data_IF_395804863123
#
_entry.id   IF_395804863123
#
_cell.length_a   1.000
_cell.length_b   1.000
_cell.length_c   1.000
_cell.angle_alpha   90.00
_cell.angle_beta   90.00
_cell.angle_gamma   90.00
#
_symmetry.space_group_name_H-M   'P 1'
#
loop_
_entity.id
_entity.type
_entity.pdbx_description
1 polymer ?
#
# COMPACT_ATOMS: atom_id res chain seq x y z
N UNK A 1 5.63 -15.23 -51.78
CA UNK A 1 4.72 -14.54 -52.85
C UNK A 1 5.18 -15.78 -54.11
N UNK A 2 6.16 -16.21 -53.98
CA UNK A 2 6.02 -17.53 -55.21
C UNK A 2 4.94 -18.67 -55.37
N UNK A 3 4.65 -18.61 -54.57
CA UNK A 3 3.80 -19.76 -53.39
C UNK A 3 1.87 -19.13 -53.69
N UNK A 4 2.13 -18.23 -54.17
CA UNK A 4 0.64 -17.58 -54.18
C UNK A 4 -0.25 -17.09 -53.29
N UNK A 5 0.47 -17.48 -51.97
CA UNK A 5 -0.15 -17.08 -50.46
C UNK A 5 -0.35 -16.11 -50.03
N UNK A 6 0.29 -14.97 -50.49
CA UNK A 6 0.80 -13.61 -50.25
C UNK A 6 0.76 -12.36 -51.54
N UNK A 7 0.53 -11.37 -51.66
CA UNK A 7 0.59 -10.68 -52.57
C UNK A 7 1.61 -9.65 -52.81
N UNK A 8 1.78 -8.92 -53.44
CA UNK A 8 2.83 -7.96 -53.78
C UNK A 8 2.57 -6.29 -52.87
N UNK A 9 1.33 -6.54 -52.63
CA UNK A 9 0.71 -5.67 -51.48
C UNK A 9 0.94 -5.62 -49.79
N UNK A 10 1.39 -7.10 -50.25
CA UNK A 10 1.14 -7.53 -48.43
C UNK A 10 2.90 -7.72 -48.34
N UNK A 11 3.94 -6.83 -49.16
CA UNK A 11 5.25 -6.84 -49.25
C UNK A 11 5.54 -5.52 -48.77
N UNK A 12 4.60 -4.73 -48.65
CA UNK A 12 4.61 -2.89 -48.10
C UNK A 12 4.75 -2.78 -46.91
N UNK A 13 4.22 -4.03 -46.19
CA UNK A 13 4.68 -4.38 -44.99
C UNK A 13 6.24 -4.46 -44.32
N UNK A 14 6.77 -4.58 -45.26
CA UNK A 14 8.55 -4.62 -45.31
C UNK A 14 9.02 -3.39 -44.67
N UNK A 15 8.36 -2.01 -44.93
CA UNK A 15 8.53 -1.23 -44.96
C UNK A 15 7.66 -0.52 -43.71
N UNK A 16 6.92 -0.64 -43.37
CA UNK A 16 6.11 -0.07 -42.20
C UNK A 16 7.25 -0.25 -40.70
N UNK A 17 7.71 0.44 -39.69
CA UNK A 17 7.95 0.61 -38.39
C UNK A 17 7.38 -0.44 -37.87
N UNK A 18 7.56 -1.71 -37.20
CA UNK A 18 7.04 -2.36 -36.18
C UNK A 18 6.61 -1.69 -35.14
N UNK A 19 5.42 -1.19 -34.72
CA UNK A 19 5.19 -0.63 -33.97
C UNK A 19 5.29 -1.73 -32.54
N UNK A 20 5.88 -1.60 -31.63
CA UNK A 20 6.08 -2.32 -30.48
C UNK A 20 5.25 -1.18 -29.34
N UNK A 21 4.54 -1.84 -29.04
CA UNK A 21 3.67 -1.16 -27.91
C UNK A 21 4.30 -2.35 -26.62
N UNK A 22 4.43 -1.29 -25.46
CA UNK A 22 4.97 -1.79 -24.46
C UNK A 22 3.50 -2.74 -23.42
N UNK A 23 4.01 -3.27 -23.10
CA UNK A 23 3.36 -4.24 -22.40
C UNK A 23 2.80 -3.62 -21.36
N UNK A 24 1.81 -3.16 -21.18
CA UNK A 24 0.64 -2.13 -20.33
C UNK A 24 0.40 -3.46 -19.21
N UNK A 25 1.31 -3.95 -18.45
CA UNK A 25 0.98 -4.69 -16.85
C UNK A 25 0.14 -3.88 -16.32
N UNK A 26 -1.66 -4.49 -16.47
CA UNK A 26 -2.26 -4.25 -15.48
C UNK A 26 -1.92 -4.80 -14.14
N UNK A 27 -1.12 -3.70 -13.11
CA UNK A 27 -1.34 -4.33 -11.86
C UNK A 27 -3.03 -4.19 -11.47
N UNK A 28 -3.89 -4.99 -11.20
CA UNK A 28 -4.67 -5.10 -10.24
C UNK A 28 -4.03 -4.86 -8.72
N UNK A 29 -3.41 -4.51 -8.13
CA UNK A 29 -2.84 -4.05 -6.89
C UNK A 29 -3.83 -4.55 -5.72
N UNK A 30 -5.08 -4.51 -6.36
CA UNK A 30 -5.70 -4.95 -5.06
C UNK A 30 -6.86 -6.00 -4.79
N UNK A 31 -5.94 -6.96 -5.74
CA UNK A 31 -6.23 -8.27 -6.12
C UNK A 31 -5.72 -9.59 -6.35
N UNK A 32 -4.43 -9.33 -5.54
CA UNK A 32 -3.00 -10.39 -5.33
C UNK A 32 -3.38 -11.73 -4.90
N UNK A 33 -4.20 -11.92 -3.68
CA UNK A 33 -4.59 -13.12 -3.65
C UNK A 33 -5.84 -13.60 -4.31
N UNK A 34 -6.70 -13.08 -4.46
CA UNK A 34 -7.90 -13.82 -5.55
C UNK A 34 -6.88 -14.63 -6.96
N UNK A 35 -6.05 -13.50 -6.94
CA UNK A 35 -5.36 -14.03 -8.46
C UNK A 35 -4.36 -15.10 -8.51
N UNK A 36 -3.73 -14.92 -7.49
CA UNK A 36 -3.17 -16.53 -6.74
C UNK A 36 -3.88 -17.87 -6.73
N UNK A 37 -4.96 -17.36 -5.65
CA UNK A 37 -6.14 -18.45 -5.88
C UNK A 37 -6.35 -19.33 -7.36
N UNK A 38 -7.04 -18.16 -7.92
CA UNK A 38 -7.34 -18.77 -9.46
C UNK A 38 -5.68 -19.32 -9.75
N UNK A 39 -4.71 -19.00 -10.00
CA UNK A 39 -3.43 -19.62 -10.78
C UNK A 39 -3.55 -20.67 -9.85
N UNK A 40 -3.72 -21.07 -8.72
CA UNK A 40 -3.71 -22.73 -8.18
C UNK A 40 -4.29 -23.53 -8.68
N UNK A 41 -5.62 -22.80 -8.69
CA UNK A 41 -6.74 -23.83 -9.07
C UNK A 41 -6.48 -24.17 -10.52
N UNK A 42 -6.21 -23.40 -11.49
CA UNK A 42 -5.92 -23.30 -12.64
C UNK A 42 -5.18 -24.37 -13.16
N UNK A 43 -3.71 -24.48 -12.21
CA UNK A 43 -2.63 -24.49 -12.09
C UNK A 43 -2.69 -26.33 -11.77
N UNK A 44 -3.42 -26.60 -10.65
CA UNK A 44 -3.99 -28.37 -10.43
C UNK A 44 -4.97 -28.94 -11.79
N UNK A 45 -5.96 -28.12 -12.39
CA UNK A 45 -7.29 -28.23 -13.60
C UNK A 45 -6.21 -28.48 -14.74
N UNK A 46 -5.15 -27.82 -15.34
CA UNK A 46 -5.02 -27.95 -16.44
C UNK A 46 -3.17 -28.23 -16.99
N UNK A 47 -2.08 -28.30 -15.39
CA UNK A 47 -1.15 -28.49 -15.69
C UNK A 47 -0.06 -26.73 -15.95
N UNK A 48 1.29 -27.51 -15.49
CA UNK A 48 2.11 -26.33 -15.46
C UNK A 48 2.17 -25.51 -17.42
N UNK A 49 2.51 -26.54 -18.20
CA UNK A 49 2.18 -26.69 -19.14
C UNK A 49 1.22 -25.53 -20.17
N UNK A 50 -0.10 -25.98 -20.11
CA UNK A 50 -0.76 -25.37 -20.57
C UNK A 50 -1.51 -23.97 -20.25
N UNK A 51 -1.39 -23.90 -18.85
CA UNK A 51 -1.18 -22.81 -18.12
C UNK A 51 -0.12 -21.48 -18.57
N UNK A 52 1.09 -21.51 -18.68
CA UNK A 52 2.01 -21.16 -18.86
C UNK A 52 2.22 -20.50 -20.76
N UNK A 53 1.87 -22.07 -21.44
CA UNK A 53 2.30 -21.86 -22.81
C UNK A 53 1.42 -21.64 -23.72
N UNK A 54 0.02 -22.00 -23.97
CA UNK A 54 -1.14 -22.05 -24.87
C UNK A 54 -1.77 -21.03 -24.65
N UNK A 55 -1.24 -20.09 -24.01
CA UNK A 55 -1.95 -18.44 -23.96
C UNK A 55 -3.35 -18.44 -23.88
N UNK A 56 -3.78 -18.98 -22.21
CA UNK A 56 -5.32 -18.94 -21.90
C UNK A 56 -6.00 -17.66 -21.45
N UNK A 57 -6.92 -17.46 -22.01
CA UNK A 57 -7.47 -16.13 -21.61
C UNK A 57 -8.70 -16.47 -20.28
N UNK A 58 -8.40 -15.91 -18.76
CA UNK A 58 -9.43 -16.06 -18.37
C UNK A 58 -10.14 -15.25 -17.59
N UNK A 59 -11.92 -15.32 -17.80
CA UNK A 59 -12.20 -14.50 -17.64
C UNK A 59 -12.99 -14.39 -15.76
N UNK A 60 -12.64 -13.90 -15.10
CA UNK A 60 -13.15 -13.64 -13.42
C UNK A 60 -14.78 -12.91 -13.11
N UNK A 61 -15.31 -13.34 -12.17
CA UNK A 61 -16.48 -12.31 -11.59
C UNK A 61 -16.05 -11.07 -10.65
N UNK A 62 -14.19 -10.87 -10.73
CA UNK A 62 -13.91 -10.03 -9.94
C UNK A 62 -14.78 -8.66 -10.10
N UNK A 63 -15.09 -7.76 -9.47
CA UNK A 63 -15.23 -6.05 -9.59
C UNK A 63 -14.08 -5.63 -9.06
N UNK A 64 -13.73 -4.94 -9.54
CA UNK A 64 -12.51 -3.88 -8.69
C UNK A 64 -12.86 -3.22 -8.09
N UNK A 65 -13.94 -2.50 -7.89
CA UNK A 65 -14.94 -1.78 -7.22
C UNK A 65 -15.55 -2.27 -5.55
N UNK A 66 -15.58 -3.38 -5.91
CA UNK A 66 -16.24 -4.49 -4.80
C UNK A 66 -14.95 -4.78 -4.04
N UNK A 67 -13.89 -5.33 -4.89
CA UNK A 67 -12.83 -5.49 -3.78
C UNK A 67 -11.97 -4.61 -3.63
N UNK A 68 -11.85 -3.20 -3.78
CA UNK A 68 -11.15 -2.32 -3.54
C UNK A 68 -12.06 -1.83 -2.20
N UNK A 69 -13.42 -1.70 -1.82
CA UNK A 69 -14.44 -1.68 -0.92
C UNK A 69 -13.33 -2.81 -0.10
N UNK A 70 -14.00 -3.90 -0.34
CA UNK A 70 -13.48 -4.91 0.43
C UNK A 70 -12.35 -4.96 1.55
N UNK A 71 -11.04 -4.51 0.87
CA UNK A 71 -9.83 -4.52 0.75
C UNK A 71 -9.78 -3.34 2.41
N UNK A 72 -10.53 -1.88 1.72
CA UNK A 72 -10.60 -0.98 2.86
C UNK A 72 -11.47 -1.22 3.69
N UNK A 73 -12.63 -2.00 3.61
CA UNK A 73 -13.06 -2.51 5.17
C UNK A 73 -12.59 -3.73 5.97
N UNK A 74 -11.35 -4.34 5.31
CA UNK A 74 -11.34 -5.63 5.82
C UNK A 74 -9.69 -4.72 6.59
N UNK A 75 -9.40 -3.40 6.35
CA UNK A 75 -8.07 -2.83 6.48
C UNK A 75 -8.71 -1.90 7.74
N UNK A 76 -9.23 -1.47 8.02
CA UNK A 76 -10.24 -0.13 8.91
C UNK A 76 -10.77 -1.32 9.68
N UNK A 77 -10.95 -2.23 9.73
CA UNK A 77 -11.56 -3.63 11.00
C UNK A 77 -10.11 -3.52 11.65
N UNK A 78 -9.33 -4.34 11.29
CA UNK A 78 -7.84 -4.76 11.39
C UNK A 78 -7.24 -3.68 12.24
N UNK A 79 -7.01 -2.05 11.77
CA UNK A 79 -6.94 -1.10 12.76
C UNK A 79 -7.47 -0.85 14.17
N UNK A 80 -9.09 -1.38 13.79
CA UNK A 80 -10.22 -0.55 15.19
C UNK A 80 -9.68 -2.20 15.74
N UNK A 81 -9.54 -3.25 15.36
CA UNK A 81 -9.09 -4.69 15.97
C UNK A 81 -7.90 -4.45 17.01
N UNK A 82 -6.72 -3.99 16.18
CA UNK A 82 -5.32 -3.63 16.82
C UNK A 82 -5.24 -2.62 18.02
N UNK A 83 -6.40 -1.30 17.99
CA UNK A 83 -6.54 -0.65 19.10
C UNK A 83 -7.27 -0.92 20.39
N UNK A 84 -7.91 -2.52 20.09
CA UNK A 84 -8.81 -3.03 21.22
C UNK A 84 -8.00 -3.74 21.84
N UNK A 85 -6.60 -4.14 21.22
CA UNK A 85 -5.41 -5.06 21.83
C UNK A 85 -4.64 -4.26 22.57
N UNK A 86 -4.85 -2.61 22.46
CA UNK A 86 -3.37 -2.22 22.54
C UNK A 86 -2.44 -1.40 21.91
N UNK A 87 -1.37 -1.20 22.36
CA UNK A 87 -0.56 0.14 21.77
C UNK A 87 0.10 -1.13 21.22
N UNK A 88 1.00 -1.26 20.17
CA UNK A 88 2.25 -2.23 19.29
C UNK A 88 3.47 -1.86 19.73
N UNK A 89 3.75 -0.58 20.12
CA UNK A 89 5.14 0.33 20.02
C UNK A 89 4.87 1.24 19.07
N UNK A 90 6.20 1.68 18.83
CA UNK A 90 6.73 2.74 17.94
C UNK A 90 7.44 1.92 16.78
N UNK A 91 7.85 2.96 15.54
CA UNK A 91 8.58 1.94 14.52
C UNK A 91 9.46 2.24 14.71
N UNK A 92 10.34 3.07 15.52
CA UNK A 92 11.48 3.12 16.28
C UNK A 92 11.92 4.37 17.45
N UNK A 93 13.27 4.29 18.12
CA UNK A 93 13.19 5.76 18.57
C UNK A 93 14.60 5.67 17.99
N UNK A 94 14.70 7.16 17.75
CA UNK A 94 15.81 7.87 16.68
C UNK A 94 15.87 9.25 17.26
N UNK A 95 16.80 10.07 16.86
CA UNK A 95 17.13 11.48 17.13
C UNK A 95 16.60 12.36 15.69
N UNK A 96 15.96 13.67 15.45
CA UNK A 96 15.19 13.96 14.11
C UNK A 96 16.35 14.11 13.10
N UNK A 97 17.23 14.61 13.23
CA UNK A 97 18.51 14.15 12.61
C UNK A 97 18.44 12.96 11.60
N UNK A 98 18.73 12.10 11.98
CA UNK A 98 18.78 10.48 11.26
C UNK A 98 17.23 10.28 10.84
N UNK A 99 16.31 10.92 11.48
CA UNK A 99 15.03 10.69 11.27
C UNK A 99 14.58 11.28 9.48
N UNK A 100 15.43 12.50 9.33
CA UNK A 100 15.57 13.48 7.69
C UNK A 100 16.14 13.09 6.92
N UNK A 101 17.54 12.43 7.66
CA UNK A 101 18.19 11.68 6.65
C UNK A 101 17.87 10.66 6.15
N UNK A 102 17.45 9.46 7.02
CA UNK A 102 16.67 8.62 6.30
C UNK A 102 14.99 8.79 5.56
N UNK A 103 14.88 9.76 4.91
CA UNK A 103 13.46 9.93 4.71
C UNK A 103 12.93 8.98 3.87
N UNK A 104 13.92 8.18 2.81
CA UNK A 104 13.76 7.32 2.15
C UNK A 104 13.04 6.47 2.50
N UNK A 105 13.29 5.75 3.48
CA UNK A 105 13.00 4.51 4.02
C UNK A 105 11.67 4.52 5.03
N UNK A 106 11.30 5.63 5.73
CA UNK A 106 10.12 6.28 6.04
C UNK A 106 8.67 6.55 4.94
N UNK A 107 9.35 7.20 3.58
CA UNK A 107 8.47 7.04 2.57
C UNK A 107 7.63 5.69 2.08
N UNK A 108 8.63 4.72 2.42
CA UNK A 108 8.23 3.38 2.39
C UNK A 108 6.62 3.35 2.85
N UNK A 109 5.31 3.84 2.22
CA UNK A 109 4.39 3.29 2.44
C UNK A 109 3.45 2.38 2.30
N UNK A 110 2.97 1.81 3.28
CA UNK A 110 2.01 0.51 2.99
C UNK A 110 1.26 1.09 1.98
N UNK A 111 1.25 0.63 0.68
CA UNK A 111 -0.07 0.86 -0.38
C UNK A 111 -1.46 0.68 0.14
N UNK A 112 -1.52 0.42 1.36
CA UNK A 112 -2.88 0.50 1.97
C UNK A 112 -3.12 1.37 2.75
N UNK A 113 -1.93 1.67 3.19
CA UNK A 113 -2.20 3.02 4.06
C UNK A 113 -1.81 4.55 3.89
N UNK A 114 -2.16 4.90 2.37
CA UNK A 114 -1.90 6.24 1.36
C UNK A 114 -1.75 7.26 1.92
N UNK A 115 -2.65 7.13 3.20
CA UNK A 115 -2.96 8.85 3.97
C UNK A 115 -2.07 8.74 5.05
N UNK A 116 -1.11 7.74 5.72
CA UNK A 116 -0.64 7.82 6.76
C UNK A 116 0.69 8.82 6.73
N UNK A 117 1.39 9.28 7.48
CA UNK A 117 2.50 9.98 7.69
C UNK A 117 3.46 9.42 8.69
N UNK A 118 4.44 9.47 8.50
CA UNK A 118 5.50 8.94 9.55
C UNK A 118 5.99 10.20 10.26
N UNK A 119 5.61 10.51 11.11
CA UNK A 119 6.26 11.52 12.18
C UNK A 119 7.08 11.22 13.70
N UNK A 120 8.20 11.71 14.22
CA UNK A 120 9.12 11.79 15.32
C UNK A 120 8.66 12.97 16.47
N UNK A 121 8.44 12.15 17.10
CA UNK A 121 8.24 12.75 18.38
C UNK A 121 9.33 13.98 19.41
N UNK A 122 8.96 14.99 19.04
CA UNK A 122 10.07 16.00 19.75
C UNK A 122 9.87 16.34 21.39
N UNK A 123 8.35 16.81 21.48
CA UNK A 123 7.91 17.39 22.82
C UNK A 123 6.75 16.67 23.07
N UNK A 124 6.51 16.18 24.84
CA UNK A 124 5.39 16.01 25.19
C UNK A 124 5.17 16.39 26.28
N UNK A 125 4.16 16.95 26.26
CA UNK A 125 2.74 17.38 27.52
C UNK A 125 1.95 16.53 28.04
N UNK A 126 1.10 16.89 28.99
CA UNK A 126 0.33 15.91 29.57
C UNK A 126 -0.65 15.26 28.61
N UNK A 127 -0.74 15.72 27.46
CA UNK A 127 -2.09 15.51 26.70
C UNK A 127 -1.97 16.03 25.24
N UNK A 128 -0.59 16.18 25.13
CA UNK A 128 -0.13 16.34 23.75
C UNK A 128 0.84 15.97 23.39
N UNK A 129 1.31 15.96 21.99
CA UNK A 129 2.55 15.69 21.12
C UNK A 129 2.68 16.43 20.54
N UNK A 130 4.00 17.38 20.37
CA UNK A 130 4.76 17.98 19.60
C UNK A 130 5.79 17.31 18.82
N UNK A 131 5.09 16.93 17.43
CA UNK A 131 5.99 15.99 16.33
C UNK A 131 6.28 16.55 15.47
N UNK A 132 7.68 16.53 13.97
CA UNK A 132 7.87 16.80 13.19
C UNK A 132 7.57 15.76 11.91
N UNK A 133 7.08 15.53 11.02
CA UNK A 133 7.06 15.19 9.73
C UNK A 133 8.34 15.36 9.24
N UNK A 134 8.07 14.18 7.83
CA UNK A 134 9.51 14.34 7.29
C UNK A 134 9.91 15.32 6.46
N UNK A 135 9.06 16.47 6.19
CA UNK A 135 9.40 17.64 5.47
C UNK A 135 10.07 18.84 6.47
N UNK A 136 9.93 18.20 7.92
CA UNK A 136 10.90 19.30 9.49
C UNK A 136 9.38 20.25 9.47
N UNK A 137 8.43 19.61 8.53
CA UNK A 137 6.91 20.70 9.61
C UNK A 137 6.48 19.77 10.90
N UNK A 138 6.21 21.51 11.49
CA UNK A 138 5.75 20.88 13.22
C UNK A 138 4.30 20.47 12.87
N UNK A 139 4.10 19.15 13.90
CA UNK A 139 2.76 19.37 13.90
C UNK A 139 2.35 18.98 15.77
N UNK A 140 1.38 19.26 15.72
CA UNK A 140 0.49 18.86 17.10
C UNK A 140 -0.49 17.88 16.99
N UNK A 141 -0.42 16.94 18.21
CA UNK A 141 -1.13 15.80 18.08
C UNK A 141 -2.16 15.77 19.85
N UNK A 142 -3.58 15.96 19.66
CA UNK A 142 -3.83 16.00 21.01
C UNK A 142 -4.39 14.56 21.63
N UNK A 143 -3.82 14.37 22.43
CA UNK A 143 -4.55 12.64 22.77
C UNK A 143 -5.47 12.70 23.89
N UNK A 144 -5.96 14.12 24.08
CA UNK A 144 -7.24 13.96 24.53
C UNK A 144 -8.83 13.91 23.92
N UNK A 145 -8.97 13.57 22.92
CA UNK A 145 -10.07 13.07 22.07
C UNK A 145 -10.42 11.54 21.73
N UNK A 146 -11.64 11.71 21.21
CA UNK A 146 -12.14 10.55 20.89
C UNK A 146 -11.64 9.46 19.65
N UNK A 147 -10.29 9.93 19.38
CA UNK A 147 -9.12 9.28 18.46
C UNK A 147 -8.60 8.60 19.13
N UNK A 148 -7.86 9.05 20.11
CA UNK A 148 -6.34 9.75 20.37
C UNK A 148 -6.32 8.66 22.35
N UNK A 149 -7.89 9.25 22.65
CA UNK A 149 -8.14 8.59 24.02
C UNK A 149 -7.58 7.08 24.40
N UNK A 150 -7.60 6.36 23.63
CA UNK A 150 -6.89 4.81 23.95
C UNK A 150 -5.44 4.79 23.96
N UNK A 151 -4.85 5.87 23.96
CA UNK A 151 -3.38 5.97 24.43
C UNK A 151 -2.79 6.71 25.29
N UNK A 152 -3.80 7.41 26.26
CA UNK A 152 -3.39 7.83 27.48
C UNK A 152 -2.89 7.55 28.70
N UNK A 153 -2.63 6.04 28.46
CA UNK A 153 -1.84 5.77 29.71
C UNK A 153 -0.68 4.69 29.02
N UNK A 154 -0.43 5.08 27.50
CA UNK A 154 1.30 5.21 27.31
C UNK A 154 2.11 6.42 27.35
N UNK A 155 3.37 5.76 27.76
CA UNK A 155 4.47 6.69 28.35
C UNK A 155 5.39 6.70 26.36
N UNK A 156 4.92 7.67 26.00
CA UNK A 156 5.46 8.51 24.87
C UNK A 156 6.96 8.59 25.36
N UNK A 157 7.85 8.69 24.45
CA UNK A 157 9.55 9.35 24.39
C UNK A 157 10.04 9.84 23.30
N UNK A 158 10.96 11.22 23.95
CA UNK A 158 11.44 12.16 22.59
C UNK A 158 12.27 10.78 21.67
N UNK A 159 12.20 11.10 20.52
CA UNK A 159 12.47 10.56 19.26
C UNK A 159 11.72 9.05 19.20
N UNK A 160 10.70 8.79 19.80
CA UNK A 160 9.92 7.98 19.01
C UNK A 160 9.13 8.28 17.70
N UNK A 161 9.11 7.08 16.70
CA UNK A 161 8.33 7.84 15.68
C UNK A 161 7.09 7.01 15.28
N UNK A 162 6.28 7.57 14.65
CA UNK A 162 5.25 6.89 14.83
C UNK A 162 4.30 7.22 14.08
N UNK A 163 3.30 6.27 13.02
CA UNK A 163 2.16 6.78 12.06
C UNK A 163 1.51 7.57 12.50
N UNK A 164 1.07 8.71 12.24
CA UNK A 164 -0.34 9.56 12.01
C UNK A 164 -1.29 9.55 10.42
N UNK A 165 -2.57 9.82 11.11
CA UNK A 165 -3.33 10.46 9.83
C UNK A 165 -4.13 11.74 10.03
N UNK A 166 -4.37 12.47 9.18
CA UNK A 166 -4.87 13.76 9.18
C UNK A 166 -6.50 12.99 9.07
N UNK A 167 -7.19 13.55 10.39
CA UNK A 167 -8.95 13.50 9.81
C UNK A 167 -9.39 14.47 10.41
N UNK A 168 -10.08 15.19 9.75
CA UNK A 168 -10.22 16.40 9.60
C UNK A 168 -9.58 17.64 10.66
N UNK A 169 -9.68 18.35 11.32
CA UNK A 169 -8.66 19.14 12.00
C UNK A 169 -7.89 18.44 13.08
N UNK A 170 -7.73 17.21 13.13
CA UNK A 170 -6.61 16.48 13.97
C UNK A 170 -5.88 15.21 13.11
N UNK A 171 -4.99 15.02 14.36
CA UNK A 171 -3.92 14.03 13.80
C UNK A 171 -4.05 12.92 14.92
N UNK A 172 -4.43 11.38 13.99
CA UNK A 172 -4.93 10.71 14.41
C UNK A 172 -3.37 9.73 14.60
N UNK A 173 -3.07 9.05 15.72
CA UNK A 173 -2.21 8.48 16.21
C UNK A 173 -2.39 6.77 15.87
N UNK A 174 -1.63 6.07 14.83
CA UNK A 174 -2.06 4.85 13.99
C UNK A 174 -1.20 3.88 14.58
N UNK A 175 -0.90 2.36 14.01
CA UNK A 175 -0.72 1.66 14.34
C UNK A 175 -0.43 0.72 12.94
N UNK A 176 0.52 -0.34 12.39
CA UNK A 176 0.55 -1.19 11.45
C UNK A 176 -0.69 -2.25 12.36
N UNK A 177 -1.38 -3.34 11.53
CA UNK A 177 -1.57 -4.75 12.30
C UNK A 177 -0.68 -5.30 11.98
N UNK A 178 -0.70 -6.06 13.35
CA UNK A 178 0.25 -6.92 13.62
C UNK A 178 -0.53 -8.49 12.94
N UNK A 179 -0.37 -8.78 11.73
CA UNK A 179 -1.12 -9.69 11.77
C UNK A 179 -0.13 -11.04 11.12
#
# INVERSE_FOLDING_TARGET
>A
YANGLITMKDLDYKNKPIEVFERVDIEFSDADYFYEEIRKELFNKFGKEKLYSEGLVIKTAIDSNLQKNANLSLIEGLIEYEKRNGWNGFIENTNLENFLNKKSDYIFLNPFFPKWKTVIIDKIYQKKLKVFDLNNIELEINLDNDFNNWLLDITFKKGDVIYVQKKNNNYIINQEPKV
#
